data_IF_543448196379
#
_entry.id   IF_543448196379
#
_cell.length_a   1.000
_cell.length_b   1.000
_cell.length_c   1.000
_cell.angle_alpha   90.00
_cell.angle_beta   90.00
_cell.angle_gamma   90.00
#
_symmetry.space_group_name_H-M   'P 1'
#
loop_
_entity.id
_entity.type
_entity.pdbx_description
1 polymer ?
#
# COMPACT_ATOMS: atom_id res chain seq x y z
N UNK A 1 5.38 -7.60 6.38
CA UNK A 1 5.92 -6.93 5.74
C UNK A 1 7.03 -5.83 6.45
N UNK A 2 8.44 -5.97 5.78
CA UNK A 2 9.39 -5.32 6.80
C UNK A 2 10.07 -4.04 6.13
N UNK A 3 9.86 -3.90 4.90
CA UNK A 3 9.76 -2.61 3.93
C UNK A 3 9.29 -2.79 2.48
N UNK A 4 8.73 -2.53 1.88
CA UNK A 4 8.21 -2.07 0.80
C UNK A 4 9.04 -0.72 -0.52
N UNK A 5 8.88 -1.29 -1.42
CA UNK A 5 9.61 -0.19 -2.30
C UNK A 5 8.67 -0.62 -3.62
N UNK A 6 8.26 0.61 -4.21
CA UNK A 6 8.03 0.88 -5.68
C UNK A 6 8.66 1.93 -6.56
N UNK A 7 8.37 2.01 -7.54
CA UNK A 7 9.17 3.08 -8.48
C UNK A 7 8.93 4.30 -8.15
N UNK A 8 9.56 5.30 -8.46
CA UNK A 8 9.34 6.71 -7.57
C UNK A 8 10.02 6.68 -6.20
N UNK A 9 10.11 6.01 -5.16
CA UNK A 9 10.37 6.15 -3.87
C UNK A 9 11.60 6.15 -3.80
N UNK A 10 11.74 7.02 -2.60
CA UNK A 10 13.38 7.91 -2.03
C UNK A 10 13.12 6.89 -0.90
N UNK A 11 14.46 7.00 -0.01
CA UNK A 11 14.51 6.22 1.23
C UNK A 11 13.64 6.90 2.36
N UNK A 12 12.94 5.76 2.84
CA UNK A 12 11.40 6.32 4.16
C UNK A 12 12.47 6.36 5.44
N UNK A 13 12.02 7.49 6.32
CA UNK A 13 12.71 7.51 7.58
C UNK A 13 11.18 6.98 8.39
N UNK A 14 11.70 6.50 9.60
CA UNK A 14 10.33 6.60 10.44
C UNK A 14 10.30 7.39 11.67
N UNK A 15 9.45 7.83 11.56
CA UNK A 15 8.89 9.48 12.64
C UNK A 15 9.47 9.12 14.50
N UNK A 16 10.01 9.89 14.82
CA UNK A 16 10.70 9.31 16.10
C UNK A 16 10.09 9.16 17.11
N UNK A 17 8.42 9.02 17.22
CA UNK A 17 7.78 8.04 17.93
C UNK A 17 7.98 6.79 17.76
N UNK A 18 8.40 6.38 16.84
CA UNK A 18 8.30 4.78 16.41
C UNK A 18 9.24 4.29 15.52
N UNK A 19 9.30 3.12 15.51
CA UNK A 19 10.27 2.29 14.71
C UNK A 19 9.82 0.56 14.28
N UNK A 20 10.24 0.28 13.46
CA UNK A 20 9.62 -1.42 13.62
C UNK A 20 10.59 -2.30 13.75
N UNK A 21 10.35 -3.19 14.73
CA UNK A 21 10.86 -4.32 16.16
C UNK A 21 11.45 -5.31 15.13
N UNK A 22 12.62 -5.22 14.35
CA UNK A 22 13.07 -6.34 13.84
C UNK A 22 14.33 -7.53 14.96
N UNK A 23 14.39 -8.41 15.03
CA UNK A 23 14.81 -9.59 15.25
C UNK A 23 14.53 -9.99 16.95
N UNK A 24 15.19 -10.45 17.75
CA UNK A 24 15.20 -10.90 19.17
C UNK A 24 14.77 -12.20 19.29
N UNK A 25 14.24 -13.27 20.34
CA UNK A 25 14.54 -14.83 20.79
C UNK A 25 13.05 -15.15 20.10
N UNK A 26 12.26 -14.23 19.98
CA UNK A 26 10.89 -14.32 19.30
C UNK A 26 10.58 -13.98 17.84
N UNK A 27 11.54 -13.83 18.02
CA UNK A 27 10.95 -13.15 16.48
C UNK A 27 12.13 -14.37 14.88
N UNK A 28 11.64 -14.50 13.66
CA UNK A 28 12.14 -14.98 12.81
C UNK A 28 13.15 -14.74 12.21
N UNK A 29 14.07 -15.60 11.98
CA UNK A 29 15.87 -14.95 11.86
C UNK A 29 15.96 -15.25 10.51
N UNK A 30 15.12 -15.43 9.68
CA UNK A 30 15.01 -14.90 8.28
C UNK A 30 14.22 -14.10 7.45
N UNK A 31 14.74 -13.29 6.46
CA UNK A 31 14.23 -12.75 6.22
C UNK A 31 13.77 -13.09 4.48
N UNK A 32 12.62 -12.90 3.86
CA UNK A 32 12.03 -13.51 2.53
C UNK A 32 12.07 -11.33 1.53
N UNK A 33 12.98 -11.54 0.41
CA UNK A 33 13.60 -10.51 -0.40
C UNK A 33 12.77 -11.05 -1.43
N UNK A 34 11.32 -10.36 -1.88
CA UNK A 34 10.63 -10.55 -3.10
C UNK A 34 11.24 -9.86 -4.16
N UNK A 35 11.53 -9.66 -4.77
CA UNK A 35 12.04 -8.95 -6.47
C UNK A 35 10.97 -8.84 -7.54
N UNK A 36 10.32 -7.74 -8.37
CA UNK A 36 9.74 -7.74 -9.17
C UNK A 36 10.56 -7.50 -9.97
N UNK A 37 10.94 -8.31 -11.19
CA UNK A 37 11.67 -7.80 -12.39
C UNK A 37 10.51 -7.99 -13.68
N UNK A 38 10.56 -6.83 -14.33
CA UNK A 38 9.08 -6.91 -15.41
C UNK A 38 10.96 -6.91 -16.97
N UNK A 39 10.89 -7.87 -17.22
CA UNK A 39 11.84 -8.36 -18.53
C UNK A 39 11.45 -8.26 -19.64
N UNK A 40 10.84 -7.09 -20.45
CA UNK A 40 9.76 -7.05 -21.53
C UNK A 40 11.16 -7.78 -22.91
N UNK A 41 12.69 -7.65 -22.22
CA UNK A 41 13.47 -8.22 -23.69
C UNK A 41 13.69 -9.24 -23.10
N UNK A 42 13.25 -10.19 -22.53
CA UNK A 42 14.03 -11.61 -22.27
C UNK A 42 14.94 -11.90 -21.76
N UNK A 43 15.81 -10.85 -21.27
CA UNK A 43 17.74 -10.46 -21.24
C UNK A 43 17.69 -12.17 -20.14
N UNK A 44 18.80 -12.33 -20.31
CA UNK A 44 19.12 -13.57 -19.32
C UNK A 44 20.65 -13.28 -19.25
N UNK A 45 21.31 -12.01 -19.73
CA UNK A 45 22.86 -12.27 -19.61
C UNK A 45 23.07 -10.53 -18.92
N UNK A 46 22.37 -10.44 -17.59
CA UNK A 46 22.02 -9.22 -16.87
C UNK A 46 22.50 -10.06 -15.36
N UNK A 47 23.30 -9.63 -14.66
CA UNK A 47 23.53 -10.05 -13.18
C UNK A 47 22.86 -9.22 -12.31
N UNK A 48 21.90 -9.71 -11.58
CA UNK A 48 21.66 -8.48 -10.53
C UNK A 48 21.82 -9.06 -9.00
N UNK A 49 22.05 -7.49 -7.90
CA UNK A 49 22.25 -7.91 -6.88
C UNK A 49 21.60 -6.67 -6.05
N UNK A 50 20.41 -6.55 -6.49
CA UNK A 50 19.47 -5.32 -5.48
C UNK A 50 18.65 -5.38 -4.54
N UNK A 51 18.33 -5.13 -3.70
CA UNK A 51 17.99 -5.07 -2.14
C UNK A 51 17.42 -3.68 -1.76
N UNK A 52 17.60 -4.29 -0.50
CA UNK A 52 17.27 -2.58 0.00
C UNK A 52 17.76 -2.89 1.72
N UNK A 53 18.28 -1.60 2.08
CA UNK A 53 19.07 -1.06 2.71
C UNK A 53 18.33 -0.69 4.03
N UNK A 54 18.69 -1.48 4.93
CA UNK A 54 18.04 -0.84 6.49
C UNK A 54 19.01 -0.06 7.17
N UNK A 55 18.29 0.64 7.98
CA UNK A 55 18.99 1.56 8.96
C UNK A 55 18.67 1.24 10.30
N UNK A 56 19.65 0.78 11.10
CA UNK A 56 18.87 0.05 12.30
C UNK A 56 19.48 1.01 13.58
N UNK A 57 18.81 0.66 14.72
CA UNK A 57 19.05 1.56 16.00
C UNK A 57 19.34 0.02 17.12
N UNK A 58 19.74 0.06 18.08
CA UNK A 58 19.75 -0.67 19.30
C UNK A 58 18.63 -0.50 20.28
N UNK A 59 18.24 1.09 20.77
CA UNK A 59 17.27 1.33 21.65
C UNK A 59 16.05 1.34 20.96
N UNK A 60 15.08 0.54 21.78
CA UNK A 60 13.96 0.59 21.09
C UNK A 60 13.07 1.79 21.24
N UNK A 61 12.36 2.31 20.21
CA UNK A 61 11.25 3.94 20.39
C UNK A 61 10.26 3.16 21.43
N UNK A 62 9.28 4.48 21.78
CA UNK A 62 8.24 4.50 23.04
C UNK A 62 7.16 3.36 21.98
N UNK A 63 6.88 3.22 20.79
CA UNK A 63 6.14 2.84 19.87
C UNK A 63 6.75 1.68 18.91
N UNK A 64 5.90 0.45 18.81
CA UNK A 64 6.41 -0.20 17.54
C UNK A 64 5.33 0.02 16.23
N UNK A 65 5.83 0.24 15.19
CA UNK A 65 5.45 0.62 14.06
C UNK A 65 4.76 -0.41 13.44
N UNK A 66 4.08 -0.48 12.51
CA UNK A 66 3.59 -1.65 11.76
C UNK A 66 3.29 -1.21 10.15
N UNK A 67 2.94 -1.93 9.38
CA UNK A 67 2.47 -1.80 8.03
C UNK A 67 1.08 -2.30 8.13
N UNK A 68 0.19 -1.94 7.24
CA UNK A 68 -1.13 -2.55 7.00
C UNK A 68 -1.37 -2.04 5.64
N UNK A 69 -1.49 -3.44 5.17
CA UNK A 69 -2.55 -3.19 2.92
C UNK A 69 -3.93 -3.06 3.43
N UNK A 70 -4.10 -2.19 2.56
CA UNK A 70 -5.66 -1.78 1.87
C UNK A 70 -6.20 -1.57 0.96
N UNK A 71 -6.91 -2.53 0.64
CA UNK A 71 -7.23 -2.46 -0.64
C UNK A 71 -8.13 -3.56 -1.33
N UNK A 72 -7.98 -4.10 -2.67
CA UNK A 72 -8.51 -5.27 -3.45
C UNK A 72 -7.66 -5.96 -3.15
N UNK A 73 -8.73 -7.36 -3.29
CA UNK A 73 -7.81 -8.67 -3.08
C UNK A 73 -7.18 -9.09 -4.71
N UNK A 74 -6.13 -9.65 -4.71
CA UNK A 74 -5.34 -9.95 -5.95
C UNK A 74 -6.36 -11.20 -6.79
N UNK A 75 -7.44 -10.72 -7.34
CA UNK A 75 -8.25 -11.65 -8.09
C UNK A 75 -8.79 -11.87 -9.31
N UNK A 76 -9.14 -12.04 -10.04
CA UNK A 76 -9.71 -12.04 -11.44
C UNK A 76 -11.32 -11.43 -11.54
N UNK A 77 -11.66 -11.79 -9.91
CA UNK A 77 -13.38 -10.61 -9.82
C UNK A 77 -12.96 -9.37 -9.60
N UNK A 78 -12.01 -8.89 -9.35
CA UNK A 78 -11.54 -7.39 -10.28
C UNK A 78 -11.37 -6.71 -11.15
N UNK A 79 -12.47 -6.94 -12.21
CA UNK A 79 -12.28 -6.70 -13.49
C UNK A 79 -12.72 -4.67 -13.82
N UNK A 80 -12.23 -4.99 -14.97
CA UNK A 80 -12.37 -3.05 -15.55
C UNK A 80 -12.46 -3.56 -17.16
N UNK A 81 -13.46 -2.78 -17.80
CA UNK A 81 -14.11 -3.32 -19.15
C UNK A 81 -13.09 -2.35 -20.07
N UNK A 82 -12.49 -2.70 -21.20
CA UNK A 82 -12.21 -2.08 -21.88
C UNK A 82 -13.15 -0.59 -22.30
N UNK A 83 -12.11 0.41 -22.75
CA UNK A 83 -12.53 1.18 -22.95
C UNK A 83 -13.20 2.33 -22.27
N UNK A 84 -12.80 2.49 -21.18
CA UNK A 84 -13.02 3.42 -19.97
C UNK A 84 -12.32 4.40 -19.45
N UNK A 85 -12.68 5.66 -19.81
CA UNK A 85 -11.82 6.54 -19.32
C UNK A 85 -11.88 6.71 -17.95
N UNK A 86 -12.67 6.26 -16.83
CA UNK A 86 -12.63 6.42 -14.93
C UNK A 86 -13.41 5.17 -14.98
N UNK A 87 -12.79 3.97 -14.35
CA UNK A 87 -13.91 2.75 -13.97
C UNK A 87 -13.31 2.88 -12.13
N UNK A 88 -14.01 3.02 -11.22
CA UNK A 88 -13.96 2.73 -10.24
C UNK A 88 -13.82 1.46 -9.27
N UNK A 89 -13.02 0.86 -8.83
CA UNK A 89 -12.78 -0.50 -8.17
C UNK A 89 -12.73 0.21 -6.26
N UNK A 90 -13.13 -0.62 -5.73
CA UNK A 90 -13.25 -0.18 -4.24
C UNK A 90 -12.72 -1.24 -3.40
N UNK A 91 -12.01 -1.44 -2.53
CA UNK A 91 -11.22 -2.20 -1.38
C UNK A 91 -12.16 -1.59 -0.06
N UNK A 92 -12.38 -2.74 0.88
CA UNK A 92 -12.66 -2.56 2.47
C UNK A 92 -12.59 -3.33 3.65
N UNK A 93 -11.70 -2.02 4.36
CA UNK A 93 -11.72 -2.85 5.80
C UNK A 93 -12.82 -2.70 6.20
N UNK A 94 -13.76 -3.18 6.91
CA UNK A 94 -15.22 -2.94 7.21
C UNK A 94 -14.78 -3.18 8.86
N UNK A 95 -16.11 -2.22 9.55
CA UNK A 95 -15.81 -1.78 10.65
C UNK A 95 -15.69 -3.18 11.89
N UNK A 96 -16.04 -4.28 11.41
CA UNK A 96 -16.09 -5.44 11.99
C UNK A 96 -14.64 -6.40 12.15
N UNK A 97 -13.58 -5.83 11.24
CA UNK A 97 -12.81 -6.08 10.74
C UNK A 97 -11.67 -5.12 11.87
N UNK A 98 -11.77 -4.13 11.47
CA UNK A 98 -10.88 -2.75 12.96
C UNK A 98 -11.44 -3.44 14.29
N UNK A 99 -12.70 -3.20 15.02
CA UNK A 99 -13.13 -3.90 15.71
C UNK A 99 -12.65 -5.07 16.45
N UNK A 100 -12.20 -6.04 15.67
CA UNK A 100 -11.78 -7.45 16.29
C UNK A 100 -10.05 -6.94 16.45
N UNK A 101 -9.42 -6.03 15.30
CA UNK A 101 -8.08 -6.23 14.71
C UNK A 101 -7.11 -5.26 15.62
N UNK A 102 -7.66 -4.37 15.88
CA UNK A 102 -7.65 -3.39 16.39
C UNK A 102 -7.39 -2.87 17.73
N UNK A 103 -5.81 -2.30 18.26
CA UNK A 103 -6.06 -2.26 20.03
C UNK A 103 -7.32 -1.15 20.62
N UNK A 104 -7.40 -1.44 21.55
CA UNK A 104 -8.67 -0.57 21.94
C UNK A 104 -8.56 1.21 21.97
N UNK A 105 -7.06 1.39 22.01
CA UNK A 105 -6.79 3.11 21.65
C UNK A 105 -6.54 2.87 20.49
N UNK A 106 -6.79 2.21 19.71
CA UNK A 106 -6.37 2.36 18.19
C UNK A 106 -4.75 2.46 17.59
N UNK A 107 -4.78 2.76 16.68
CA UNK A 107 -3.46 3.28 15.64
C UNK A 107 -3.17 4.40 15.10
N UNK A 108 -2.42 5.23 14.76
CA UNK A 108 -1.71 6.65 14.67
C UNK A 108 -1.12 6.07 13.10
N UNK A 109 -1.78 6.24 12.02
CA UNK A 109 -0.95 6.35 10.87
C UNK A 109 -0.47 7.61 10.24
N UNK A 110 1.01 7.13 10.05
CA UNK A 110 1.73 8.42 9.87
C UNK A 110 2.55 8.46 8.23
N UNK A 111 2.06 7.44 7.45
CA UNK A 111 2.69 7.35 6.13
C UNK A 111 1.63 6.50 5.61
N UNK A 112 1.61 6.80 3.90
CA UNK A 112 1.09 5.77 3.44
C UNK A 112 1.68 5.64 2.13
N UNK A 113 1.60 4.56 0.97
CA UNK A 113 1.91 4.43 0.00
C UNK A 113 0.76 4.23 -0.96
N UNK A 114 0.48 4.44 -2.16
CA UNK A 114 -0.35 4.11 -2.86
C UNK A 114 0.06 3.27 -3.96
N UNK A 115 -0.63 2.49 -4.60
CA UNK A 115 -0.02 1.30 -4.95
C UNK A 115 -1.31 1.04 -6.44
N UNK A 116 -0.86 0.78 -7.67
CA UNK A 116 -1.75 0.31 -8.83
C UNK A 116 -0.39 0.02 -10.19
N UNK A 117 -1.42 -0.86 -10.69
CA UNK A 117 -1.08 -1.32 -12.10
C UNK A 117 -0.92 -0.43 -13.07
N UNK A 118 -0.54 -0.34 -14.59
CA UNK A 118 -0.28 0.82 -15.62
C UNK A 118 -1.72 1.67 -16.03
N UNK A 119 -3.04 1.25 -15.50
CA UNK A 119 -4.27 1.89 -15.68
C UNK A 119 -5.03 2.59 -15.12
N UNK A 120 -4.02 2.79 -13.96
CA UNK A 120 -4.24 3.38 -12.31
C UNK A 120 -4.50 4.83 -12.79
N UNK A 121 -4.85 5.92 -12.17
CA UNK A 121 -5.54 7.46 -12.50
C UNK A 121 -5.09 8.31 -11.49
N UNK A 122 -6.30 7.52 -10.08
CA UNK A 122 -6.50 7.93 -9.07
C UNK A 122 -6.48 6.64 -8.11
N UNK A 123 -5.88 7.38 -6.87
CA UNK A 123 -6.19 6.79 -5.51
C UNK A 123 -6.82 7.58 -4.70
N UNK A 124 -7.58 7.00 -3.18
CA UNK A 124 -7.80 7.74 -2.43
C UNK A 124 -8.04 6.59 -0.67
N UNK A 125 -8.45 6.78 0.12
CA UNK A 125 -8.40 5.60 1.55
C UNK A 125 -9.40 6.94 2.11
N UNK A 126 -10.62 6.66 1.95
CA UNK A 126 -11.98 7.04 2.81
C UNK A 126 -11.82 6.46 4.52
N UNK A 127 -11.86 7.31 5.49
CA UNK A 127 -11.81 7.23 7.16
C UNK A 127 -13.20 7.26 7.36
N UNK A 128 -14.23 6.16 7.87
CA UNK A 128 -15.86 6.36 8.35
C UNK A 128 -15.47 6.31 9.60
N UNK A 129 -16.23 6.76 10.34
CA UNK A 129 -16.81 6.17 12.06
C UNK A 129 -18.17 6.84 12.43
N UNK A 130 -18.68 5.45 13.09
CA UNK A 130 -20.00 5.33 13.57
C UNK A 130 -20.70 6.46 12.06
N UNK A 131 -21.03 5.81 10.44
CA UNK A 131 -20.99 5.78 9.77
C UNK A 131 -21.35 7.47 9.07
N UNK A 132 -20.22 7.65 9.73
CA UNK A 132 -19.71 9.46 9.04
C UNK A 132 -18.48 9.60 8.48
N UNK A 133 -18.05 10.12 7.36
CA UNK A 133 -16.94 10.33 6.48
C UNK A 133 -16.11 11.65 7.71
N UNK A 134 -14.98 10.85 8.00
CA UNK A 134 -13.67 11.76 8.17
C UNK A 134 -13.04 12.11 7.16
N UNK A 135 -12.12 13.21 7.34
CA UNK A 135 -10.93 13.79 6.27
C UNK A 135 -10.20 12.31 5.78
N UNK A 136 -10.11 12.03 4.63
CA UNK A 136 -9.62 11.29 4.19
C UNK A 136 -8.28 10.28 4.56
N UNK A 137 -7.80 9.44 4.52
CA UNK A 137 -6.37 9.03 5.33
C UNK A 137 -5.57 9.30 4.25
N UNK A 138 -5.44 8.93 2.91
CA UNK A 138 -4.02 9.66 2.19
C UNK A 138 -5.62 9.63 0.68
N UNK A 139 -5.01 10.44 -0.20
CA UNK A 139 -5.72 10.16 -1.38
C UNK A 139 -4.36 11.06 -2.68
N UNK A 140 -4.59 10.79 -3.88
CA UNK A 140 -4.20 11.32 -4.93
C UNK A 140 -4.77 11.52 -6.53
N UNK A 141 -4.67 12.61 -7.12
CA UNK A 141 -6.05 12.87 -7.95
C UNK A 141 -4.72 12.93 -9.45
N UNK A 142 -4.20 12.97 -9.03
CA UNK A 142 -2.92 12.99 -10.58
C UNK A 142 -2.11 11.30 -10.28
N UNK A 143 -2.35 10.49 -9.35
CA UNK A 143 -1.71 9.62 -9.19
C UNK A 143 -0.80 9.14 -10.70
N UNK A 144 0.37 8.63 -10.26
CA UNK A 144 1.28 7.94 -12.03
C UNK A 144 1.44 7.01 -11.56
N UNK A 145 2.13 5.82 -12.13
CA UNK A 145 2.30 4.34 -11.83
C UNK A 145 3.63 4.21 -11.87
N UNK A 146 4.02 5.17 -12.21
CA UNK A 146 5.64 5.66 -12.53
C UNK A 146 6.30 6.44 -11.16
N UNK A 147 5.45 7.11 -10.09
CA UNK A 147 5.86 7.56 -9.07
C UNK A 147 4.75 7.08 -7.86
N UNK A 148 5.42 6.46 -7.30
CA UNK A 148 4.69 5.98 -6.02
C UNK A 148 5.42 5.70 -4.86
N UNK A 149 5.50 7.01 -3.92
CA UNK A 149 6.63 6.89 -3.17
C UNK A 149 5.22 6.94 -1.69
N UNK A 150 6.61 6.50 -0.63
CA UNK A 150 5.80 6.45 0.88
C UNK A 150 5.86 8.04 1.24
N UNK A 151 4.48 8.32 1.38
CA UNK A 151 4.38 9.95 1.64
C UNK A 151 4.02 9.69 3.31
N UNK A 152 5.00 10.66 4.07
CA UNK A 152 4.55 11.13 5.58
C UNK A 152 3.17 12.10 5.61
N UNK A 153 2.13 11.68 6.06
CA UNK A 153 0.85 12.26 5.82
C UNK A 153 0.71 13.82 6.88
N UNK A 154 0.56 14.28 6.07
CA UNK A 154 0.45 16.12 6.53
C UNK A 154 -0.10 16.11 8.28
N UNK A 155 -1.03 15.07 8.70
CA UNK A 155 -1.80 14.73 9.97
C UNK A 155 -1.40 13.65 10.27
N UNK A 156 -1.01 13.22 11.19
CA UNK A 156 -1.67 11.35 11.83
C UNK A 156 -2.92 11.40 11.72
N UNK A 157 -3.12 10.02 11.57
CA UNK A 157 -4.64 9.88 11.39
C UNK A 157 -4.80 8.28 12.49
N UNK A 158 -5.60 9.20 13.42
CA UNK A 158 -6.23 7.92 14.36
C UNK A 158 -7.41 6.99 14.05
N UNK A 159 -6.79 5.87 13.53
CA UNK A 159 -8.17 4.60 13.29
C UNK A 159 -8.70 4.23 14.58
N UNK A 160 -9.76 4.14 15.15
CA UNK A 160 -10.01 3.00 16.31
C UNK A 160 -10.83 1.97 15.56
N UNK A 161 -10.83 1.07 17.01
CA UNK A 161 -11.87 0.02 16.76
C UNK A 161 -13.23 0.22 16.30
N UNK A 162 -13.85 0.02 15.30
CA UNK A 162 -15.05 -0.09 14.49
C UNK A 162 -15.33 0.93 13.89
N UNK A 163 -13.88 1.68 13.33
CA UNK A 163 -13.73 2.52 12.06
C UNK A 163 -13.72 1.41 10.64
N UNK A 164 -14.37 2.13 9.55
CA UNK A 164 -14.04 1.70 8.05
C UNK A 164 -12.89 2.27 7.34
N UNK A 165 -12.41 1.45 7.00
CA UNK A 165 -11.00 2.01 5.42
C UNK A 165 -11.57 1.54 4.46
N UNK A 166 -11.74 2.75 3.16
CA UNK A 166 -12.15 2.38 2.23
C UNK A 166 -11.00 2.89 1.29
N UNK A 167 -10.55 1.94 0.48
CA UNK A 167 -9.70 2.54 -0.68
C UNK A 167 -10.11 2.10 -2.11
N UNK A 168 -9.98 3.17 -2.91
CA UNK A 168 -10.71 3.51 -4.01
C UNK A 168 -9.73 3.41 -4.96
N UNK A 169 -9.56 2.88 -6.05
CA UNK A 169 -8.56 3.12 -7.55
C UNK A 169 -9.82 3.42 -8.68
N UNK A 170 -9.39 4.49 -9.19
CA UNK A 170 -9.88 5.24 -10.66
C UNK A 170 -8.65 4.50 -11.75
N UNK A 171 -9.63 3.83 -12.64
CA UNK A 171 -8.64 3.11 -13.60
C UNK A 171 -9.13 3.62 -14.82
N UNK A 172 -8.46 4.06 -15.82
CA UNK A 172 -8.23 4.09 -17.36
C UNK A 172 -7.81 3.23 -18.52
N UNK A 173 -8.81 2.93 -19.27
CA UNK A 173 -8.27 1.34 -20.22
C UNK A 173 -9.12 2.26 -21.68
N UNK A 174 -8.55 3.57 -22.19
CA UNK A 174 -8.91 3.69 -23.25
C UNK A 174 -8.31 3.23 -24.43
N UNK A 175 -7.07 2.76 -23.95
CA UNK A 175 -5.63 1.63 -24.83
C UNK A 175 -5.97 0.29 -24.64
N UNK A 176 -7.17 -0.18 -24.12
CA UNK A 176 -7.34 -1.81 -24.27
C UNK A 176 -8.64 -2.60 -24.81
N UNK A 177 -8.30 -3.16 -25.54
CA UNK A 177 -9.33 -3.91 -25.97
C UNK A 177 -9.85 -5.09 -25.54
N UNK A 178 -9.39 -5.64 -24.59
CA UNK A 178 -10.02 -6.41 -23.63
C UNK A 178 -10.09 -6.57 -21.88
N UNK A 179 -10.84 -6.64 -21.20
CA UNK A 179 -11.23 -6.64 -19.85
C UNK A 179 -9.97 -6.99 -19.28
N UNK A 180 -9.54 -5.83 -18.22
CA UNK A 180 -8.22 -5.52 -17.40
C UNK A 180 -8.55 -6.71 -15.82
N UNK A 181 -7.86 -7.33 -15.74
CA UNK A 181 -7.90 -8.08 -14.40
C UNK A 181 -6.94 -8.05 -13.22
N UNK A 182 -7.46 -8.30 -11.97
CA UNK A 182 -6.72 -8.20 -11.30
C UNK A 182 -5.84 -9.05 -11.14
N UNK A 183 -4.57 -9.06 -11.06
CA UNK A 183 -3.27 -9.61 -11.38
C UNK A 183 -1.65 -9.23 -10.37
N UNK A 184 -1.21 -10.10 -10.72
CA UNK A 184 0.37 -10.30 -10.56
C UNK A 184 0.80 -9.16 -11.30
N UNK A 185 0.96 -9.30 -12.93
CA UNK A 185 1.98 -8.64 -13.60
C UNK A 185 1.35 -7.16 -13.82
N UNK A 186 2.04 -6.39 -14.43
CA UNK A 186 2.37 -5.22 -14.17
C UNK A 186 1.26 -4.56 -15.61
N UNK A 187 1.07 -5.40 -16.20
CA UNK A 187 -0.31 -5.52 -17.18
C UNK A 187 -1.40 -5.93 -16.93
N UNK A 188 -1.92 -6.18 -16.10
CA UNK A 188 -2.67 -6.70 -15.46
C UNK A 188 -3.50 -6.00 -14.55
#
# INVERSE_FOLDING_TARGET
VIAAWAMGATPFVYPEEAGLPFGGPTFNPYIMLEIHYNNPEKRGDWIDSSGIQFFIVSDLRPNDAGVIELGLEYTDKMAIPPGQDSFPLSGYCVTECTAVSLPPEGILVFGSQLHTHLTGIRVRTRHIRNGHELPELNWDNHYSTHFQEIRRLKRVVNVLPGDALITTCDYETLDRDNVTLGGFAISD
#
